data_IF_163509073199
#
_entry.id   IF_163509073199
#
_cell.length_a   1.000
_cell.length_b   1.000
_cell.length_c   1.000
_cell.angle_alpha   90.00
_cell.angle_beta   90.00
_cell.angle_gamma   90.00
#
_symmetry.space_group_name_H-M   'P 1'
#
loop_
_entity.id
_entity.type
_entity.pdbx_description
1 polymer ?
#
# COMPACT_ATOMS: atom_id res chain seq x y z
N UNK A 1 10.33 -39.53 17.18
CA UNK A 1 9.15 -38.30 17.46
C UNK A 1 8.15 -36.96 17.85
N UNK A 2 8.66 -37.57 19.34
CA UNK A 2 8.47 -36.25 20.35
C UNK A 2 9.52 -34.86 20.32
N UNK A 3 10.77 -35.23 19.99
CA UNK A 3 11.59 -34.41 19.41
C UNK A 3 11.62 -33.33 18.21
N UNK A 4 10.79 -34.09 17.23
CA UNK A 4 10.51 -33.82 16.12
C UNK A 4 9.57 -33.01 16.10
N UNK A 5 8.38 -33.02 16.98
CA UNK A 5 7.15 -31.89 17.36
C UNK A 5 7.35 -30.99 18.02
N UNK A 6 8.84 -31.22 19.14
CA UNK A 6 9.13 -30.14 19.85
C UNK A 6 9.94 -28.69 18.72
N UNK A 7 10.73 -29.67 18.14
CA UNK A 7 11.26 -28.44 16.91
C UNK A 7 10.69 -27.44 15.76
N UNK A 8 9.23 -28.32 15.87
CA UNK A 8 8.29 -27.90 15.02
C UNK A 8 7.52 -26.46 15.39
N UNK A 9 7.24 -26.70 16.61
CA UNK A 9 6.67 -25.94 17.82
C UNK A 9 7.45 -24.93 17.86
N UNK A 10 8.92 -25.25 18.30
CA UNK A 10 9.53 -23.76 18.65
C UNK A 10 9.98 -22.99 17.37
N UNK A 11 10.16 -23.64 16.00
CA UNK A 11 10.39 -22.85 15.00
C UNK A 11 8.82 -22.52 14.50
N UNK A 12 7.57 -22.81 14.62
CA UNK A 12 6.43 -22.17 14.77
C UNK A 12 6.01 -20.83 15.51
N UNK A 13 6.39 -21.10 16.68
CA UNK A 13 6.13 -20.39 17.48
C UNK A 13 7.16 -19.18 17.10
N UNK A 14 8.33 -19.69 16.62
CA UNK A 14 9.38 -18.23 16.41
C UNK A 14 8.85 -17.43 15.29
N UNK A 15 8.36 -18.07 14.33
CA UNK A 15 7.59 -17.01 12.94
C UNK A 15 6.98 -16.55 13.18
N UNK A 16 5.60 -17.19 14.34
CA UNK A 16 4.59 -16.10 14.34
C UNK A 16 4.94 -15.25 15.32
N UNK A 17 5.69 -15.30 15.90
CA UNK A 17 6.29 -14.00 16.81
C UNK A 17 7.22 -13.18 15.88
N UNK A 18 8.01 -13.40 15.41
CA UNK A 18 9.04 -12.48 14.30
C UNK A 18 8.09 -12.21 13.36
N UNK A 19 7.37 -12.87 12.55
CA UNK A 19 7.16 -12.67 11.30
C UNK A 19 5.40 -13.03 11.26
N UNK A 20 4.55 -12.51 11.92
CA UNK A 20 2.91 -13.16 11.97
C UNK A 20 2.42 -12.80 10.29
N UNK A 21 2.01 -13.92 10.04
CA UNK A 21 1.17 -14.07 9.02
C UNK A 21 -0.19 -13.65 9.07
N UNK A 22 0.04 -12.14 7.92
CA UNK A 22 -1.71 -11.07 7.70
C UNK A 22 -1.87 -10.89 6.65
N UNK A 23 -3.22 -11.44 7.07
CA UNK A 23 -4.09 -11.01 6.00
C UNK A 23 -4.32 -9.52 5.94
N UNK A 24 -4.25 -9.24 4.27
CA UNK A 24 -4.59 -7.78 3.90
C UNK A 24 -5.60 -7.96 2.67
N UNK A 25 -7.08 -7.25 2.76
CA UNK A 25 -7.75 -6.87 1.57
C UNK A 25 -7.19 -5.79 0.91
N UNK A 26 -6.89 -6.55 0.17
CA UNK A 26 -6.93 -5.28 -1.40
C UNK A 26 -8.29 -5.11 -1.97
N UNK A 27 -8.89 -4.00 -2.20
CA UNK A 27 -10.23 -3.61 -3.42
C UNK A 27 -9.43 -3.00 -4.94
N UNK A 28 -9.92 -4.40 -5.41
CA UNK A 28 -9.19 -4.03 -6.67
C UNK A 28 -10.13 -2.64 -7.87
N UNK A 29 -10.61 -2.02 -6.79
CA UNK A 29 -10.79 -0.59 -7.65
C UNK A 29 -9.91 0.39 -6.57
N UNK A 30 -9.15 0.06 -5.91
CA UNK A 30 -8.10 0.92 -5.54
C UNK A 30 -6.59 1.20 -6.43
N UNK A 31 -6.57 2.31 -6.36
CA UNK A 31 -5.55 2.39 -6.96
C UNK A 31 -3.95 1.41 -6.92
N UNK A 32 -3.10 1.49 -8.05
CA UNK A 32 -2.42 -0.38 -7.39
C UNK A 32 -1.08 0.59 -6.24
N UNK A 33 -0.47 1.84 -5.65
CA UNK A 33 0.10 2.22 -4.83
C UNK A 33 -0.84 2.25 -3.39
N UNK A 34 -2.23 2.20 -3.73
CA UNK A 34 -2.89 2.23 -2.02
C UNK A 34 -2.34 1.07 -1.18
N UNK A 35 -1.68 1.98 -0.23
CA UNK A 35 -1.04 0.85 1.27
C UNK A 35 -2.18 1.01 2.27
N UNK A 36 -1.74 0.26 2.79
CA UNK A 36 -2.74 -0.07 4.51
C UNK A 36 -2.40 1.13 5.35
N UNK A 37 -1.30 1.88 5.55
CA UNK A 37 -0.66 2.88 6.21
C UNK A 37 -1.53 3.99 5.72
N UNK A 38 -1.55 4.55 3.98
CA UNK A 38 -2.61 5.57 3.23
C UNK A 38 -3.37 5.08 3.67
N UNK A 39 -4.36 4.20 3.85
CA UNK A 39 -5.46 4.37 3.79
C UNK A 39 -5.58 4.61 5.21
N UNK A 40 -5.27 4.23 6.55
CA UNK A 40 -5.35 4.49 7.90
C UNK A 40 -5.31 5.87 7.71
N UNK A 41 -4.05 6.76 7.64
CA UNK A 41 -4.36 8.07 7.55
C UNK A 41 -5.45 9.08 6.88
N UNK A 42 -6.02 8.38 5.81
CA UNK A 42 -7.27 9.37 5.35
C UNK A 42 -8.16 8.90 5.99
N UNK A 43 -8.52 7.75 6.65
CA UNK A 43 -9.69 7.12 7.79
C UNK A 43 -9.11 8.82 9.10
N UNK A 44 -7.79 8.94 9.79
CA UNK A 44 -7.58 10.10 10.47
C UNK A 44 -7.93 11.63 10.03
N UNK A 45 -7.96 11.58 9.04
CA UNK A 45 -8.09 12.64 8.08
C UNK A 45 -9.57 13.16 8.20
N UNK A 46 -10.51 12.02 7.56
CA UNK A 46 -11.81 12.55 7.64
C UNK A 46 -12.47 12.43 9.44
N UNK A 47 -11.87 11.52 10.25
CA UNK A 47 -12.23 11.95 11.27
C UNK A 47 -12.04 13.14 11.79
N UNK A 48 -10.53 13.79 11.67
CA UNK A 48 -10.20 15.33 12.13
C UNK A 48 -11.51 16.38 11.48
N UNK A 49 -11.51 15.91 10.09
CA UNK A 49 -12.83 16.70 9.43
C UNK A 49 -14.31 16.92 10.05
N UNK A 50 -14.83 15.28 10.06
CA UNK A 50 -15.64 15.35 11.18
C UNK A 50 -15.71 16.38 12.33
N UNK A 51 -14.71 15.70 13.15
CA UNK A 51 -14.95 16.34 14.75
C UNK A 51 -14.57 17.75 14.43
N UNK A 52 -13.77 18.31 13.65
CA UNK A 52 -13.01 19.48 14.45
C UNK A 52 -13.10 20.83 12.84
N UNK A 53 -13.68 20.67 12.07
CA UNK A 53 -13.77 20.69 10.59
C UNK A 53 -12.26 21.36 9.49
N UNK A 54 -12.67 21.96 8.31
CA UNK A 54 -11.78 22.20 7.62
C UNK A 54 -10.23 23.06 8.05
N UNK A 55 -10.97 23.98 9.00
CA UNK A 55 -9.84 24.98 9.44
C UNK A 55 -9.18 24.55 10.30
N UNK A 56 -9.52 23.40 11.04
CA UNK A 56 -8.65 23.26 12.22
C UNK A 56 -7.11 22.42 12.04
N UNK A 57 -6.91 23.03 12.53
CA UNK A 57 -4.71 22.03 12.97
C UNK A 57 -4.90 20.57 12.90
N UNK A 58 -5.68 20.31 12.78
CA UNK A 58 -5.51 18.70 12.78
C UNK A 58 -6.15 17.82 11.83
N UNK A 59 -7.14 19.11 11.23
CA UNK A 59 -7.35 18.53 9.76
C UNK A 59 -6.30 18.91 8.73
N UNK A 60 -5.61 19.84 8.54
CA UNK A 60 -4.54 20.05 7.72
C UNK A 60 -3.37 19.82 8.46
N UNK A 61 -3.21 19.33 9.92
CA UNK A 61 -2.19 18.02 9.81
C UNK A 61 -1.95 16.66 9.26
N UNK A 62 -3.20 16.20 9.25
CA UNK A 62 -3.60 14.71 8.57
C UNK A 62 -3.75 14.69 6.80
N UNK A 63 -4.26 15.95 6.63
CA UNK A 63 -4.37 16.27 4.91
C UNK A 63 -3.15 16.56 4.47
N UNK A 64 -1.88 17.11 5.08
CA UNK A 64 -0.66 17.30 4.62
C UNK A 64 0.12 15.77 4.46
N UNK A 65 -0.23 15.21 6.20
CA UNK A 65 0.61 13.66 5.86
C UNK A 65 -0.07 12.74 5.31
N UNK A 66 -1.31 13.01 4.95
CA UNK A 66 -1.60 12.22 3.48
C UNK A 66 -1.44 12.45 2.25
N UNK A 67 -1.19 13.69 1.77
CA UNK A 67 -0.58 14.48 0.67
C UNK A 67 0.72 13.85 0.64
N UNK A 68 1.91 13.65 1.43
CA UNK A 68 3.13 13.18 1.27
C UNK A 68 2.86 11.77 1.39
N UNK A 69 2.89 11.04 2.03
CA UNK A 69 2.43 9.55 2.43
C UNK A 69 1.81 9.17 0.66
N UNK A 70 1.12 9.88 0.06
CA UNK A 70 0.11 9.34 -0.94
C UNK A 70 1.73 9.80 -2.57
N UNK A 71 1.90 10.62 -2.43
CA UNK A 71 3.22 11.03 -3.13
C UNK A 71 4.66 9.97 -2.73
N UNK A 72 5.23 9.63 -2.06
CA UNK A 72 5.95 8.54 -1.44
C UNK A 72 5.61 7.15 -1.89
N UNK A 73 3.91 6.48 -1.63
CA UNK A 73 3.66 5.50 -2.30
C UNK A 73 3.37 5.45 -3.64
N UNK A 74 3.05 6.57 -4.41
CA UNK A 74 3.07 6.80 -5.80
C UNK A 74 4.48 6.48 -6.61
N UNK A 75 5.37 7.19 -5.97
CA UNK A 75 7.06 7.03 -6.05
C UNK A 75 7.23 5.52 -6.07
N UNK A 76 7.31 4.95 -4.83
CA UNK A 76 7.83 3.61 -4.58
C UNK A 76 7.37 2.76 -5.51
N UNK A 77 6.01 2.97 -6.13
CA UNK A 77 5.38 1.79 -6.77
C UNK A 77 5.24 2.20 -8.12
N UNK A 78 5.88 3.17 -8.94
CA UNK A 78 6.20 3.31 -9.87
C UNK A 78 7.82 3.20 -10.50
N UNK A 79 8.51 3.68 -9.28
CA UNK A 79 10.40 3.24 -9.11
C UNK A 79 10.34 1.44 -9.13
N UNK A 80 9.20 1.07 -8.68
CA UNK A 80 9.64 -0.65 -8.43
C UNK A 80 8.94 -1.09 -9.92
N UNK A 81 7.86 -0.86 -9.85
CA UNK A 81 6.66 -1.92 -11.50
C UNK A 81 7.63 -0.98 -12.63
N UNK A 82 8.28 0.38 -12.56
CA UNK A 82 8.62 0.25 -13.69
C UNK A 82 9.93 -0.72 -14.67
N UNK A 83 10.59 -0.48 -13.14
CA UNK A 83 12.05 -1.32 -13.46
C UNK A 83 12.17 -2.66 -13.79
N UNK A 84 10.84 -3.58 -13.27
CA UNK A 84 10.71 -4.94 -13.06
C UNK A 84 10.07 -4.78 -14.56
N UNK A 85 8.48 -4.54 -14.70
CA UNK A 85 7.96 -4.83 -15.83
C UNK A 85 8.61 -4.44 -17.42
N UNK A 86 9.68 -3.80 -17.35
CA UNK A 86 10.29 -3.52 -18.65
C UNK A 86 11.24 -4.30 -19.21
N UNK A 87 11.72 -5.33 -18.09
CA UNK A 87 12.70 -6.56 -18.20
C UNK A 87 11.59 -7.60 -18.51
N UNK A 88 10.39 -8.19 -18.11
CA UNK A 88 9.68 -8.95 -17.76
C UNK A 88 8.13 -8.76 -18.95
N UNK A 89 7.38 -7.65 -18.58
CA UNK A 89 6.57 -7.52 -19.96
C UNK A 89 6.19 -5.90 -20.02
N UNK A 90 7.24 -5.97 -21.09
CA UNK A 90 6.69 -4.31 -21.87
C UNK A 90 5.66 -4.07 -22.68
N UNK A 91 4.61 -4.77 -22.79
CA UNK A 91 3.93 -4.47 -23.02
C UNK A 91 2.67 -3.93 -21.92
N UNK A 92 2.76 -4.49 -20.82
CA UNK A 92 2.05 -4.06 -19.35
C UNK A 92 2.66 -2.57 -18.85
N UNK A 93 3.93 -2.56 -19.01
CA UNK A 93 4.57 -1.84 -18.78
C UNK A 93 4.23 -0.25 -19.68
N UNK A 94 4.32 -0.29 -21.18
CA UNK A 94 3.98 0.29 -21.97
C UNK A 94 2.54 1.11 -21.54
N UNK A 95 1.32 -0.57 -21.72
CA UNK A 95 -0.06 0.27 -21.15
C UNK A 95 -0.18 1.50 -19.72
N UNK A 96 1.07 0.92 -18.69
CA UNK A 96 1.03 1.65 -17.49
C UNK A 96 1.25 3.54 -17.73
N UNK A 97 2.42 3.50 -18.68
CA UNK A 97 2.60 4.59 -19.00
C UNK A 97 1.76 5.25 -19.60
N UNK A 98 1.14 4.79 -20.72
CA UNK A 98 -0.56 5.41 -21.57
C UNK A 98 -1.09 5.70 -20.43
N UNK A 99 -2.00 4.82 -19.30
CA UNK A 99 -2.41 5.06 -18.59
C UNK A 99 -2.05 6.42 -17.58
N UNK A 100 -0.50 6.68 -17.00
CA UNK A 100 -0.21 7.83 -16.94
C UNK A 100 -0.45 9.07 -17.37
N UNK A 101 -0.34 8.83 -18.49
CA UNK A 101 -0.11 10.04 -20.03
C UNK A 101 -2.34 10.41 -20.31
N UNK A 102 -2.97 9.67 -19.05
CA UNK A 102 -4.10 9.70 -19.32
C UNK A 102 -4.80 9.77 -21.01
N UNK A 103 -3.86 8.50 -21.60
CA UNK A 103 -4.01 7.75 -22.70
C UNK A 103 -5.29 6.65 -22.25
N UNK A 104 -6.30 6.05 -22.96
CA UNK A 104 -7.47 4.92 -22.85
C UNK A 104 -6.66 3.85 -23.01
N UNK A 105 -6.49 2.82 -22.05
CA UNK A 105 -6.25 1.37 -22.26
C UNK A 105 -7.39 1.11 -23.01
N UNK A 106 -7.18 0.87 -24.61
CA UNK A 106 -8.33 0.06 -25.53
C UNK A 106 -7.69 -1.59 -25.14
N UNK A 107 -8.61 -2.42 -24.54
CA UNK A 107 -8.62 -3.75 -24.23
C UNK A 107 -8.79 -4.47 -25.44
#
# INVERSE_FOLDING_TARGET
DQVWNTFIEVVSTGLDIIMPEKEYHICAADAPWMTPVLKSIILKRQEAFINHGPESVQFKFFRNMVNRERKVCRSRFYDSMVKQLKGENPKKWWDEVKRLCGAKVTN
#
